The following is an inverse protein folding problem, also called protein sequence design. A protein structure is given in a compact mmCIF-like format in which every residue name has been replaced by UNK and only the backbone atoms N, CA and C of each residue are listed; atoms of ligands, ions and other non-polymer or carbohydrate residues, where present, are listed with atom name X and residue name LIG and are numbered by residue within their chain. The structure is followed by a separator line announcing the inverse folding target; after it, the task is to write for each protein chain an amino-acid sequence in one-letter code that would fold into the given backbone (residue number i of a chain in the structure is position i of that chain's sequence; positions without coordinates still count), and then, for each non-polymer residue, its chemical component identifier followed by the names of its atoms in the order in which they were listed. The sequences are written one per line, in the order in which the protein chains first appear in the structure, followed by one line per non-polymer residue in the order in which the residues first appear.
data_IF_760960310559
#
_entry.id   IF_760960310559
#
_cell.length_a   1.000
_cell.length_b   1.000
_cell.length_c   1.000
_cell.angle_alpha   90.00
_cell.angle_beta   90.00
_cell.angle_gamma   90.00
#
_symmetry.space_group_name_H-M   'P 1'
#
loop_
_entity.id
_entity.type
_entity.pdbx_description
1 polymer ?
#
# COMPACT_ATOMS: atom_id res chain seq x y z
N UNK A 1 0.54 -24.18 -8.50
CA UNK A 1 1.46 -24.71 -9.52
C UNK A 1 0.82 -23.75 -10.90
N UNK A 2 1.43 -22.75 -11.55
CA UNK A 2 0.75 -21.84 -12.72
C UNK A 2 0.67 -22.72 -13.68
N UNK A 3 1.76 -23.30 -13.95
CA UNK A 3 1.49 -24.38 -15.06
C UNK A 3 0.51 -25.14 -15.76
N UNK A 4 -0.23 -26.25 -14.43
CA UNK A 4 -0.70 -26.92 -13.85
C UNK A 4 -2.35 -26.16 -14.18
N UNK A 5 -2.52 -24.70 -13.73
CA UNK A 5 -3.51 -24.30 -13.76
C UNK A 5 -3.80 -23.77 -15.37
N UNK A 6 -2.33 -23.29 -16.01
CA UNK A 6 -2.62 -22.75 -17.50
C UNK A 6 -3.28 -23.87 -18.09
N UNK A 7 -2.38 -25.20 -18.25
CA UNK A 7 -2.61 -26.42 -19.30
C UNK A 7 -4.26 -26.53 -18.88
N UNK A 8 -5.25 -26.23 -17.48
CA UNK A 8 -6.30 -26.24 -17.37
C UNK A 8 -7.41 -25.47 -17.59
N UNK A 9 -6.85 -24.57 -18.06
CA UNK A 9 -7.46 -23.17 -19.05
C UNK A 9 -8.08 -23.41 -20.16
N UNK A 10 -9.45 -23.17 -20.23
CA UNK A 10 -9.69 -23.18 -22.11
C UNK A 10 -9.12 -22.24 -22.83
N UNK A 11 -8.89 -20.80 -21.85
CA UNK A 11 -8.38 -19.52 -22.74
C UNK A 11 -7.27 -19.19 -21.52
N UNK A 12 -6.56 -18.64 -22.83
CA UNK A 12 -5.25 -17.64 -22.48
C UNK A 12 -5.34 -16.49 -22.18
N UNK A 13 -5.42 -15.54 -21.35
CA UNK A 13 -5.59 -13.95 -21.24
C UNK A 13 -4.81 -13.43 -20.92
N UNK A 14 -3.68 -12.70 -21.89
CA UNK A 14 -2.59 -11.76 -21.37
C UNK A 14 -3.10 -10.21 -21.74
N UNK A 15 -2.48 -9.53 -20.55
CA UNK A 15 -2.50 -8.11 -20.93
C UNK A 15 -1.56 -7.26 -19.57
N UNK A 16 -1.33 -6.09 -20.05
CA UNK A 16 -0.53 -5.05 -19.55
C UNK A 16 -1.43 -3.90 -18.84
N UNK A 17 -1.40 -3.55 -17.46
CA UNK A 17 -1.70 -2.41 -17.02
C UNK A 17 -0.58 -1.09 -16.13
N UNK A 18 -0.73 0.31 -16.63
CA UNK A 18 0.49 1.37 -15.95
C UNK A 18 -0.20 2.07 -14.95
N UNK A 19 0.61 2.09 -14.65
CA UNK A 19 0.15 2.94 -13.35
C UNK A 19 0.67 4.27 -13.63
N UNK A 20 0.86 5.43 -13.30
CA UNK A 20 1.19 6.73 -13.17
C UNK A 20 1.88 7.17 -12.07
N UNK A 21 2.52 7.97 -11.77
CA UNK A 21 2.69 8.61 -10.52
C UNK A 21 1.76 9.17 -10.18
N UNK A 22 1.23 8.99 -8.50
CA UNK A 22 0.23 9.51 -7.79
C UNK A 22 0.42 9.60 -6.67
N UNK A 23 0.01 10.68 -5.43
CA UNK A 23 0.66 10.80 -4.75
C UNK A 23 -0.58 11.50 -3.70
N UNK A 24 -0.30 11.91 -1.91
CA UNK A 24 -1.22 11.69 -1.35
C UNK A 24 -1.73 13.31 -1.18
N UNK A 25 -2.57 13.75 -0.78
CA UNK A 25 -2.57 15.38 -0.51
C UNK A 25 -3.22 15.20 1.16
N UNK A 26 -2.58 16.32 1.62
CA UNK A 26 -2.90 16.63 3.22
C UNK A 26 -3.13 18.13 3.58
N UNK A 27 -4.08 18.71 3.94
CA UNK A 27 -4.45 19.83 4.36
C UNK A 27 -2.83 20.49 5.02
N UNK A 28 -2.43 19.98 5.83
CA UNK A 28 -1.44 20.51 6.84
C UNK A 28 0.38 20.23 6.67
N UNK A 29 0.84 20.44 5.63
CA UNK A 29 2.37 20.18 5.16
C UNK A 29 2.96 19.51 6.07
N UNK A 30 3.83 18.96 5.99
CA UNK A 30 5.12 18.29 6.72
C UNK A 30 5.73 19.76 7.34
N UNK A 31 5.65 19.71 8.82
CA UNK A 31 6.17 20.75 9.78
C UNK A 31 7.10 19.87 10.49
N UNK A 32 7.03 21.12 11.97
CA UNK A 32 8.09 20.47 12.99
C UNK A 32 8.26 21.77 13.37
N UNK A 33 8.66 22.00 15.18
CA UNK A 33 10.01 23.06 15.99
C UNK A 33 10.89 21.75 16.69
N UNK A 34 11.94 22.01 16.61
CA UNK A 34 13.18 21.74 17.31
C UNK A 34 13.80 22.56 18.22
N UNK A 35 13.72 21.99 19.59
CA UNK A 35 14.47 23.03 20.13
C UNK A 35 15.69 22.05 21.18
N UNK A 36 16.53 22.73 21.61
CA UNK A 36 17.53 21.66 22.74
C UNK A 36 17.05 22.24 24.11
N UNK A 37 16.74 21.45 25.47
CA UNK A 37 16.11 21.57 26.42
C UNK A 37 17.72 21.05 27.72
N UNK A 38 18.45 22.49 27.51
CA UNK A 38 19.75 22.09 28.09
C UNK A 38 20.68 20.76 26.90
N UNK A 39 21.29 19.31 27.22
CA UNK A 39 21.45 18.90 26.46
C UNK A 39 20.67 18.10 25.58
N UNK A 40 19.57 17.97 25.93
CA UNK A 40 18.27 16.56 25.14
C UNK A 40 17.90 17.75 24.35
N UNK A 41 16.91 17.16 23.09
CA UNK A 41 15.89 17.54 22.63
C UNK A 41 14.46 17.48 22.73
N UNK A 42 14.40 18.24 22.79
CA UNK A 42 12.40 18.18 22.36
C UNK A 42 11.81 18.95 21.00
N UNK A 43 11.02 18.40 20.70
CA UNK A 43 10.61 18.19 19.85
C UNK A 43 9.31 18.60 19.22
N UNK A 44 8.53 19.04 18.66
CA UNK A 44 6.81 19.16 18.24
C UNK A 44 6.83 18.74 16.54
N UNK A 45 6.35 17.58 16.27
CA UNK A 45 6.73 17.11 14.91
C UNK A 45 5.19 16.67 13.90
N UNK A 46 4.88 16.43 12.95
CA UNK A 46 4.07 15.65 12.05
C UNK A 46 4.55 14.58 11.72
N UNK A 47 4.60 13.39 12.35
CA UNK A 47 4.81 12.04 12.14
C UNK A 47 3.72 11.30 12.39
N UNK A 48 3.82 9.75 12.04
CA UNK A 48 2.60 8.68 12.45
C UNK A 48 3.79 7.79 13.11
N UNK A 49 5.45 7.89 13.09
CA UNK A 49 6.15 6.85 13.44
C UNK A 49 7.20 7.71 14.60
N UNK A 50 6.81 8.35 15.64
CA UNK A 50 7.26 9.18 16.65
C UNK A 50 8.40 8.23 17.59
N UNK A 51 8.44 7.23 17.42
CA UNK A 51 9.56 5.81 17.81
C UNK A 51 10.40 5.77 16.98
N UNK A 52 10.09 6.25 15.38
CA UNK A 52 11.42 5.83 14.56
C UNK A 52 11.84 7.50 14.76
N UNK A 53 11.42 8.50 14.52
CA UNK A 53 11.96 9.61 14.88
C UNK A 53 12.72 9.99 15.95
N UNK A 54 12.50 9.55 16.95
CA UNK A 54 13.10 9.06 18.07
C UNK A 54 14.63 8.54 18.18
N UNK A 55 14.72 7.53 17.25
CA UNK A 55 15.74 6.29 16.75
C UNK A 55 16.58 7.29 16.27
N UNK A 56 16.10 7.95 14.61
CA UNK A 56 16.69 8.53 14.24
C UNK A 56 17.54 9.95 14.74
N UNK A 57 17.07 10.47 15.44
CA UNK A 57 17.45 11.33 16.17
C UNK A 57 18.80 11.30 17.60
N UNK A 58 18.36 10.17 18.01
CA UNK A 58 19.12 9.45 18.78
C UNK A 58 20.54 9.25 18.25
N UNK A 59 20.42 8.01 16.95
CA UNK A 59 21.70 8.31 16.09
C UNK A 59 21.76 8.81 15.85
N UNK A 60 21.46 10.61 15.17
CA UNK A 60 22.58 11.43 14.54
C UNK A 60 22.95 12.31 15.44
N UNK A 61 22.83 12.68 16.83
CA UNK A 61 23.10 13.05 17.62
C UNK A 61 24.32 12.52 18.55
N UNK A 62 25.01 11.68 18.22
CA UNK A 62 26.15 10.82 18.81
C UNK A 62 25.29 10.24 19.96
N UNK A 63 24.17 8.93 19.82
CA UNK A 63 23.93 8.05 20.87
C UNK A 63 23.17 8.50 21.72
N UNK A 64 22.05 9.64 21.50
CA UNK A 64 21.66 10.38 22.65
C UNK A 64 20.66 9.06 23.08
N UNK A 65 20.89 8.67 24.49
CA UNK A 65 19.42 7.21 24.99
C UNK A 65 17.80 7.96 24.64
N UNK A 66 17.46 7.41 24.04
CA UNK A 66 15.78 7.65 23.82
C UNK A 66 15.36 7.90 24.57
N UNK A 67 15.22 7.60 25.89
CA UNK A 67 15.03 8.51 27.22
C UNK A 67 14.83 9.75 27.30
N UNK A 68 16.02 10.27 26.94
CA UNK A 68 16.22 11.52 27.20
C UNK A 68 15.79 12.70 26.12
N UNK A 69 14.95 11.95 24.80
CA UNK A 69 14.85 12.62 23.65
C UNK A 69 13.28 12.81 24.06
N UNK A 70 12.63 14.31 24.16
CA UNK A 70 11.15 14.43 24.43
C UNK A 70 10.61 14.75 23.14
N UNK A 71 9.34 14.27 22.57
CA UNK A 71 8.97 14.13 20.99
C UNK A 71 7.41 14.16 21.24
N UNK A 72 7.03 15.57 21.07
CA UNK A 72 5.65 15.59 20.77
C UNK A 72 4.74 15.16 19.70
N UNK A 73 3.62 14.26 19.59
CA UNK A 73 2.92 14.15 18.41
C UNK A 73 1.90 14.44 18.53
N UNK A 74 1.44 15.82 18.15
CA UNK A 74 0.04 16.29 18.50
C UNK A 74 -0.96 15.84 17.37
N UNK A 75 -2.37 16.18 17.66
CA UNK A 75 -3.59 16.02 16.19
C UNK A 75 -2.65 16.80 15.12
N UNK A 76 -2.98 15.80 13.68
CA UNK A 76 -2.16 16.32 12.92
C UNK A 76 -3.27 16.41 11.78
N UNK A 77 -3.31 17.18 10.73
CA UNK A 77 -4.08 17.11 9.60
C UNK A 77 -3.63 16.72 8.56
N UNK A 78 -4.06 14.89 8.91
CA UNK A 78 -3.73 14.18 8.40
C UNK A 78 -2.57 13.66 7.65
N UNK A 79 -2.12 12.10 7.11
CA UNK A 79 -0.88 12.01 7.03
C UNK A 79 -0.82 10.64 5.43
N UNK A 80 -1.96 9.93 5.77
CA UNK A 80 -2.51 8.94 5.32
C UNK A 80 -1.22 7.98 4.32
N UNK A 81 -0.36 7.58 5.78
CA UNK A 81 1.17 6.42 5.29
C UNK A 81 1.98 7.96 4.93
N UNK A 82 2.00 8.02 3.46
CA UNK A 82 2.49 9.33 3.27
C UNK A 82 4.47 9.71 3.28
N UNK A 83 4.72 11.17 3.83
CA UNK A 83 5.77 11.40 4.21
C UNK A 83 6.03 10.83 5.50
N UNK A 84 4.95 10.35 6.78
CA UNK A 84 5.59 10.07 7.86
C UNK A 84 5.94 8.53 7.68
N UNK A 85 5.92 8.05 6.92
CA UNK A 85 6.54 6.47 7.00
C UNK A 85 8.18 6.85 7.10
N UNK A 86 8.82 7.60 5.83
CA UNK A 86 10.41 7.58 5.88
C UNK A 86 10.96 8.32 6.25
N UNK A 87 13.03 8.03 6.02
CA UNK A 87 13.53 9.37 7.14
C UNK A 87 13.97 10.43 6.94
N UNK A 88 13.60 10.56 5.70
CA UNK A 88 13.46 11.92 4.20
C UNK A 88 12.86 12.79 4.79
N UNK A 89 11.63 12.26 5.71
CA UNK A 89 10.44 13.58 6.11
C UNK A 89 11.25 14.59 7.36
N UNK A 90 12.38 13.78 8.09
CA UNK A 90 13.27 14.38 9.14
C UNK A 90 14.02 15.29 8.91
N UNK A 91 14.37 15.37 7.19
CA UNK A 91 15.41 16.84 6.72
C UNK A 91 15.24 17.98 7.42
N UNK A 92 13.86 18.16 7.44
CA UNK A 92 13.44 19.64 8.02
C UNK A 92 13.90 19.71 9.63
N UNK A 93 13.43 18.64 10.12
CA UNK A 93 13.98 18.61 12.10
C UNK A 93 15.29 18.29 11.70
N UNK A 94 16.37 18.13 10.98
CA UNK A 94 17.66 17.41 10.91
C UNK A 94 18.41 19.07 11.24
N UNK A 95 18.32 19.78 10.00
CA UNK A 95 18.51 21.28 9.69
C UNK A 95 18.06 21.84 10.85
N UNK A 96 16.61 22.02 11.69
CA UNK A 96 15.93 22.56 12.46
C UNK A 96 17.03 22.75 13.90
N UNK A 97 17.40 21.05 13.93
CA UNK A 97 17.91 20.62 15.46
C UNK A 97 19.36 21.49 15.13
N UNK A 98 20.33 21.01 13.91
CA UNK A 98 21.49 22.06 13.96
C UNK A 98 21.82 23.29 14.07
N UNK A 99 20.49 24.11 13.59
CA UNK A 99 20.79 25.61 13.72
C UNK A 99 19.99 25.90 15.07
N UNK A 100 19.24 24.94 15.74
CA UNK A 100 18.51 25.67 17.08
C UNK A 100 20.01 25.19 18.26
N UNK A 101 20.36 24.41 17.79
CA UNK A 101 21.44 23.98 18.73
C UNK A 101 22.57 25.24 17.98
N UNK A 102 22.85 26.33 17.71
CA UNK A 102 24.04 27.21 17.16
C UNK A 102 23.20 28.41 17.88
N UNK A 103 21.92 28.98 17.39
CA UNK A 103 21.87 29.53 17.43
C UNK A 103 20.95 29.36 19.09
N UNK A 104 20.76 28.69 19.61
CA UNK A 104 20.27 28.93 21.11
C UNK A 104 18.93 29.02 21.39
N UNK A 105 17.93 28.99 20.19
CA UNK A 105 16.63 28.96 19.94
C UNK A 105 15.54 27.93 19.32
N UNK A 106 14.75 28.20 19.90
CA UNK A 106 13.77 26.88 19.33
C UNK A 106 13.74 26.95 17.42
N UNK A 107 13.74 26.22 16.89
CA UNK A 107 13.49 26.49 15.30
C UNK A 107 12.38 25.46 14.69
N UNK A 108 11.63 25.89 14.04
CA UNK A 108 10.17 26.29 13.30
C UNK A 108 10.64 25.97 11.88
N UNK A 109 10.07 24.46 12.03
CA UNK A 109 10.41 24.54 10.28
C UNK A 109 8.97 23.88 9.42
N UNK A 110 8.90 24.26 8.35
CA UNK A 110 7.41 23.87 7.24
C UNK A 110 7.92 23.50 5.82
N UNK A 111 7.28 22.42 5.34
CA UNK A 111 7.53 22.81 3.84
C UNK A 111 6.49 23.44 3.00
N UNK A 112 6.72 23.84 2.15
CA UNK A 112 5.72 24.78 0.98
C UNK A 112 5.12 23.32 0.37
N UNK A 113 4.12 23.30 -0.51
CA UNK A 113 3.63 22.64 -1.04
C UNK A 113 4.62 21.75 -1.80
N UNK A 114 5.27 22.40 -2.80
CA UNK A 114 6.02 21.75 -3.70
C UNK A 114 6.95 21.01 -3.48
N UNK A 115 7.51 21.47 -1.88
CA UNK A 115 8.56 20.55 -1.65
C UNK A 115 7.89 19.18 -1.12
N UNK A 116 6.95 19.26 -0.14
CA UNK A 116 5.75 18.25 -0.27
C UNK A 116 5.15 17.16 -1.05
N UNK A 117 5.59 17.82 -2.85
CA UNK A 117 4.75 16.55 -3.53
C UNK A 117 6.54 16.48 -3.87
N UNK A 118 6.59 15.13 -3.34
CA UNK A 118 8.22 14.42 -3.54
C UNK A 118 7.95 12.63 -3.58
N UNK A 119 8.34 12.44 -4.25
CA UNK A 119 7.64 10.64 -4.26
C UNK A 119 6.44 10.26 -4.19
N UNK A 120 5.89 9.24 -4.45
CA UNK A 120 4.63 8.50 -4.49
C UNK A 120 4.27 7.67 -3.68
N UNK A 121 2.86 6.88 -4.99
CA UNK A 121 2.14 5.59 -4.04
C UNK A 121 3.24 4.48 -4.92
N UNK A 122 3.11 3.55 -4.09
CA UNK A 122 4.17 2.17 -4.16
C UNK A 122 3.50 1.30 -5.64
N UNK A 123 2.06 1.67 -6.09
CA UNK A 123 1.92 1.15 -7.07
C UNK A 123 2.29 1.88 -8.28
N UNK A 124 2.99 2.87 -8.78
CA UNK A 124 3.51 3.47 -9.70
C UNK A 124 4.19 2.57 -10.06
N UNK A 125 4.16 1.99 -11.86
CA UNK A 125 4.56 0.70 -12.54
C UNK A 125 3.70 0.57 -13.41
N UNK A 126 4.61 -0.82 -13.93
CA UNK A 126 3.89 -1.23 -15.20
C UNK A 126 3.56 -3.12 -14.28
N UNK A 127 2.39 -3.81 -14.83
CA UNK A 127 1.98 -4.95 -14.39
C UNK A 127 1.94 -5.34 -15.47
N UNK A 128 1.97 -6.87 -15.42
CA UNK A 128 2.23 -7.67 -17.23
C UNK A 128 1.25 -8.76 -16.33
N UNK A 129 -0.01 -9.07 -16.49
CA UNK A 129 -0.63 -10.44 -16.10
C UNK A 129 -1.18 -11.14 -17.21
N UNK A 130 -1.55 -12.37 -16.55
CA UNK A 130 -1.30 -14.12 -17.82
C UNK A 130 -2.79 -14.68 -16.42
N UNK A 131 -3.43 -15.16 -17.24
CA UNK A 131 -4.68 -15.57 -16.62
C UNK A 131 -5.18 -16.52 -17.33
N UNK A 132 -5.45 -17.79 -16.59
CA UNK A 132 -6.28 -19.06 -17.13
C UNK A 132 -7.28 -18.61 -16.67
N UNK A 133 -8.10 -19.06 -17.69
CA UNK A 133 -9.85 -19.41 -17.61
C UNK A 133 -10.38 -20.09 -18.31
N UNK A 134 -11.56 -20.64 -17.18
CA UNK A 134 -12.89 -21.52 -18.12
C UNK A 134 -14.20 -20.86 -19.00
N UNK A 135 -14.74 -21.12 -20.30
CA UNK A 135 -15.69 -20.57 -20.63
C UNK A 135 -16.77 -19.84 -19.66
N UNK A 136 -17.16 -20.74 -18.70
CA UNK A 136 -17.98 -20.42 -17.76
C UNK A 136 -17.48 -19.29 -16.83
N UNK A 137 -16.25 -18.53 -16.90
CA UNK A 137 -15.73 -17.47 -15.67
C UNK A 137 -15.10 -18.06 -14.51
N UNK A 138 -14.74 -19.38 -14.53
CA UNK A 138 -13.80 -19.86 -13.33
C UNK A 138 -12.10 -19.53 -13.74
N UNK A 139 -11.59 -19.24 -12.76
CA UNK A 139 -10.01 -18.56 -12.65
C UNK A 139 -8.97 -19.82 -12.58
N UNK A 140 -8.50 -20.75 -13.51
CA UNK A 140 -7.57 -21.68 -12.70
C UNK A 140 -6.40 -21.15 -12.27
N UNK A 141 -5.69 -20.09 -12.92
CA UNK A 141 -4.21 -19.45 -12.81
C UNK A 141 -4.38 -17.58 -13.20
N UNK A 142 -3.39 -17.66 -11.82
CA UNK A 142 -3.40 -15.82 -12.18
C UNK A 142 -1.24 -15.80 -12.07
N UNK A 143 -0.98 -15.65 -13.36
CA UNK A 143 0.66 -14.83 -12.92
C UNK A 143 0.37 -13.38 -13.56
N UNK A 144 1.39 -12.93 -12.15
CA UNK A 144 1.63 -11.35 -12.47
C UNK A 144 3.13 -11.02 -11.93
N UNK A 145 3.41 -10.15 -13.08
CA UNK A 145 4.89 -9.27 -12.66
C UNK A 145 4.54 -8.08 -12.96
N UNK A 146 4.86 -7.46 -11.92
CA UNK A 146 4.78 -5.62 -11.43
C UNK A 146 6.40 -5.73 -11.50
N UNK A 147 6.55 -4.24 -12.26
CA UNK A 147 8.02 -3.95 -12.68
C UNK A 147 7.72 -2.38 -11.95
N UNK A 148 7.88 -2.20 -10.50
CA UNK A 148 7.48 -1.42 -9.52
C UNK A 148 8.71 -0.19 -9.19
N UNK A 149 8.53 1.01 -9.55
CA UNK A 149 9.03 2.11 -9.31
C UNK A 149 9.77 2.29 -8.37
N UNK A 150 11.27 2.66 -7.77
CA UNK A 150 11.04 3.16 -6.24
C UNK A 150 10.64 2.71 -5.38
N UNK A 151 9.82 1.75 -5.66
CA UNK A 151 8.81 0.97 -4.21
C UNK A 151 9.66 0.47 -2.94
N UNK A 152 9.49 1.06 -1.89
CA UNK A 152 10.11 0.93 -0.68
C UNK A 152 9.52 -0.07 0.14
N UNK A 153 8.45 -0.73 0.12
CA UNK A 153 7.68 -2.00 0.63
C UNK A 153 7.51 -3.35 -0.38
N UNK A 154 7.47 -4.43 -0.03
CA UNK A 154 7.88 -5.50 -0.93
C UNK A 154 6.19 -5.71 -1.08
N UNK A 155 5.43 -5.13 -1.56
CA UNK A 155 4.26 -5.15 -1.82
C UNK A 155 3.97 -5.44 -3.51
N UNK A 156 3.04 -6.66 -3.52
CA UNK A 156 3.37 -7.63 -4.76
C UNK A 156 1.91 -7.44 -5.59
N UNK A 157 1.50 -8.23 -7.09
CA UNK A 157 0.48 -8.01 -7.55
C UNK A 157 -0.85 -9.37 -7.23
N UNK A 158 -0.49 -10.29 -6.13
CA UNK A 158 -0.75 -11.66 -6.70
C UNK A 158 -2.05 -11.57 -4.48
N UNK A 159 -1.45 -10.94 -3.77
CA UNK A 159 -1.87 -11.34 -2.22
C UNK A 159 -3.18 -11.45 -2.19
N UNK A 160 -4.23 -10.13 -2.90
CA UNK A 160 -5.48 -9.96 -2.62
C UNK A 160 -6.10 -11.13 -3.37
N UNK A 161 -5.73 -12.01 -4.36
CA UNK A 161 -6.19 -13.08 -4.99
C UNK A 161 -6.41 -14.21 -4.00
N UNK A 162 -5.29 -14.38 -3.19
CA UNK A 162 -4.97 -15.44 -2.48
C UNK A 162 -5.67 -15.24 -1.14
N UNK A 163 -5.74 -14.31 -0.61
CA UNK A 163 -6.66 -13.37 0.25
C UNK A 163 -8.32 -13.44 0.31
N UNK A 164 -8.60 -13.34 -0.95
CA UNK A 164 -10.29 -12.80 -1.78
C UNK A 164 -10.50 -13.89 -2.77
N UNK A 165 -9.95 -14.84 -3.13
CA UNK A 165 -10.24 -15.73 -3.94
C UNK A 165 -10.35 -16.96 -3.62
N UNK A 166 -11.02 -18.13 -4.46
CA UNK A 166 -10.60 -19.23 -4.34
C UNK A 166 -9.75 -19.97 -5.60
N UNK A 167 -9.16 -19.30 -6.19
CA UNK A 167 -8.14 -19.42 -7.29
C UNK A 167 -6.92 -20.22 -7.21
N UNK A 168 -6.76 -21.38 -7.24
CA UNK A 168 -5.69 -22.03 -6.60
C UNK A 168 -4.28 -22.22 -7.10
N UNK A 169 -4.18 -21.46 -8.28
CA UNK A 169 -2.75 -21.64 -8.70
C UNK A 169 -2.56 -19.92 -8.76
N UNK A 170 -1.75 -19.75 -8.04
CA UNK A 170 -1.21 -18.36 -8.08
C UNK A 170 0.74 -17.90 -8.36
N UNK A 171 0.83 -16.74 -9.14
CA UNK A 171 2.73 -17.10 -8.79
C UNK A 171 2.96 -15.07 -9.29
N UNK A 172 3.17 -14.49 -8.38
CA UNK A 172 3.70 -12.96 -8.30
C UNK A 172 4.79 -13.01 -8.26
N UNK A 173 5.67 -12.26 -9.17
CA UNK A 173 6.72 -11.38 -9.21
C UNK A 173 7.14 -10.14 -9.51
N UNK A 174 7.37 -9.13 -8.45
CA UNK A 174 7.68 -8.38 -7.91
C UNK A 174 9.45 -8.10 -8.33
N UNK A 175 9.52 -6.73 -9.54
CA UNK A 175 11.03 -6.42 -9.84
C UNK A 175 10.77 -4.55 -9.54
N UNK A 176 11.81 -4.49 -8.57
CA UNK A 176 11.83 -3.03 -8.20
C UNK A 176 12.92 -2.06 -8.56
N UNK A 177 13.03 -1.57 -9.94
CA UNK A 177 13.24 -0.71 -10.43
C UNK A 177 14.11 0.72 -9.29
N UNK A 178 15.37 0.95 -9.67
CA UNK A 178 15.58 2.36 -9.31
C UNK A 178 15.65 3.35 -10.22
N UNK A 179 15.19 4.39 -10.25
CA UNK A 179 14.84 5.71 -11.30
C UNK A 179 15.44 7.55 -10.62
N UNK A 180 15.94 7.93 -11.20
CA UNK A 180 16.12 9.56 -10.56
C UNK A 180 14.78 10.41 -10.12
N UNK A 181 13.84 9.53 -9.62
CA UNK A 181 12.62 10.65 -9.04
C UNK A 181 12.81 10.21 -7.66
N UNK A 182 11.73 10.52 -7.24
CA UNK A 182 11.58 10.65 -5.50
C UNK A 182 11.08 9.20 -4.65
N UNK A 183 11.12 8.34 -4.10
CA UNK A 183 10.72 7.30 -3.40
C UNK A 183 9.07 6.99 -3.74
N UNK A 184 9.10 5.74 -3.91
CA UNK A 184 7.45 5.82 -3.47
C UNK A 184 7.19 4.80 -2.39
N UNK A 185 6.34 5.08 -1.67
CA UNK A 185 6.12 5.06 -0.31
C UNK A 185 4.68 4.56 0.06
N UNK A 186 4.13 3.86 0.95
CA UNK A 186 2.53 3.48 1.26
C UNK A 186 2.04 4.71 1.56
N UNK A 187 0.79 5.04 0.69
CA UNK A 187 -0.34 5.90 0.88
C UNK A 187 -1.77 5.66 0.36
N UNK A 188 -2.11 5.08 1.63
CA UNK A 188 -3.68 4.79 2.03
C UNK A 188 -3.84 4.45 0.42
N UNK A 189 -3.42 2.73 0.26
CA UNK A 189 -2.87 1.68 1.07
C UNK A 189 -1.88 1.21 0.58
N UNK A 190 -1.03 0.53 1.47
CA UNK A 190 0.10 -0.36 1.10
C UNK A 190 -0.02 -1.13 0.47
N UNK A 191 -1.79 -1.98 -0.15
CA UNK A 191 -1.54 -3.23 -0.95
C UNK A 191 -2.51 -2.25 -2.18
N UNK A 192 -2.56 -1.16 -2.79
CA UNK A 192 -2.64 -0.84 -3.95
C UNK A 192 -2.31 -1.40 -5.04
N UNK A 193 -0.75 -2.02 -5.21
CA UNK A 193 -0.32 -2.90 -6.11
C UNK A 193 -1.14 -4.20 -6.27
N UNK A 194 -1.45 -4.57 -5.34
CA UNK A 194 -2.39 -6.00 -5.26
C UNK A 194 -3.79 -5.74 -5.78
N UNK A 195 -4.61 -4.49 -5.12
CA UNK A 195 -6.02 -3.86 -5.73
C UNK A 195 -5.99 -3.86 -7.51
N UNK A 196 -5.14 -2.50 -8.43
CA UNK A 196 -5.30 -2.81 -9.41
C UNK A 196 -5.18 -4.34 -10.10
N UNK A 197 -4.83 -4.58 -10.07
CA UNK A 197 -4.57 -6.48 -10.78
C UNK A 197 -5.75 -7.06 -10.47
N UNK A 198 -6.25 -7.02 -8.84
CA UNK A 198 -7.33 -8.22 -8.72
C UNK A 198 -8.51 -7.35 -9.33
N UNK A 199 -9.36 -6.05 -9.39
CA UNK A 199 -10.16 -5.68 -10.37
C UNK A 199 -9.95 -6.13 -11.75
N UNK A 200 -9.00 -5.79 -12.57
CA UNK A 200 -8.52 -5.92 -13.67
C UNK A 200 -8.87 -7.36 -13.98
N UNK A 201 -8.26 -8.45 -13.52
CA UNK A 201 -8.37 -9.63 -13.73
C UNK A 201 -9.89 -9.54 -14.17
N UNK A 202 -11.05 -9.74 -13.37
CA UNK A 202 -12.04 -10.01 -13.78
C UNK A 202 -12.69 -9.36 -14.56
N UNK A 203 -12.12 -7.92 -14.84
CA UNK A 203 -12.88 -7.67 -15.74
C UNK A 203 -12.31 -7.88 -17.14
N UNK A 204 -11.31 -8.32 -17.58
CA UNK A 204 -10.76 -8.74 -18.52
C UNK A 204 -11.13 -10.34 -18.83
N UNK A 205 -11.14 -10.80 -18.23
CA UNK A 205 -11.77 -12.55 -17.91
C UNK A 205 -13.21 -12.12 -18.53
N UNK A 206 -14.26 -11.26 -18.21
CA UNK A 206 -15.28 -11.01 -18.46
C UNK A 206 -15.25 -10.71 -19.74
N UNK A 207 -14.91 -9.37 -20.22
CA UNK A 207 -14.74 -8.95 -21.31
C UNK A 207 -14.59 -10.28 -22.87
N UNK A 208 -13.13 -11.08 -22.26
CA UNK A 208 -12.84 -11.89 -23.52
C UNK A 208 -14.39 -13.38 -23.64
N UNK A 209 -14.47 -13.48 -22.64
CA UNK A 209 -15.93 -14.43 -22.33
C UNK A 209 -17.21 -13.94 -22.30
N UNK A 210 -17.42 -12.62 -23.02
CA UNK A 210 -18.70 -11.99 -23.15
C UNK A 210 -19.26 -12.29 -21.22
N UNK A 211 -19.00 -12.65 -20.48
CA UNK A 211 -19.70 -12.39 -19.17
C UNK A 211 -19.85 -11.12 -18.46
N UNK A 212 -20.71 -10.93 -17.32
CA UNK A 212 -20.63 -10.06 -16.55
C UNK A 212 -19.51 -10.10 -15.48
N UNK A 213 -18.63 -9.12 -14.87
CA UNK A 213 -17.64 -9.10 -14.39
C UNK A 213 -17.96 -9.35 -12.45
N UNK A 214 -19.15 -9.18 -12.51
CA UNK A 214 -19.63 -9.29 -10.95
C UNK A 214 -20.25 -11.03 -11.12
N UNK A 215 -20.37 -11.49 -12.06
CA UNK A 215 -20.39 -12.77 -12.00
C UNK A 215 -19.67 -13.56 -11.83
N UNK A 216 -18.29 -12.97 -12.87
CA UNK A 216 -16.98 -13.89 -12.74
C UNK A 216 -16.50 -13.72 -10.94
N UNK A 217 -16.72 -12.43 -10.48
CA UNK A 217 -16.36 -11.87 -9.36
C UNK A 217 -16.46 -13.31 -8.45
N UNK A 218 -18.01 -13.47 -8.30
CA UNK A 218 -19.12 -14.54 -7.43
C UNK A 218 -18.44 -15.63 -7.57
N UNK A 219 -18.07 -15.78 -8.90
CA UNK A 219 -17.54 -17.36 -9.46
C UNK A 219 -16.63 -17.98 -8.64
N UNK A 220 -15.46 -16.93 -8.37
CA UNK A 220 -14.23 -16.83 -7.72
C UNK A 220 -13.79 -16.35 -6.39
N UNK A 221 -15.56 -15.91 -5.66
CA UNK A 221 -14.96 -16.06 -4.53
C UNK A 221 -14.53 -16.96 -3.36
N UNK A 222 -13.99 -16.06 -2.36
CA UNK A 222 -13.45 -16.89 -1.11
C UNK A 222 -12.23 -16.69 -0.42
N UNK A 223 -11.51 -17.45 -0.25
CA UNK A 223 -9.83 -17.05 0.27
C UNK A 223 -9.63 -18.32 0.45
N UNK A 224 -7.97 -18.05 0.74
CA UNK A 224 -7.10 -19.37 0.97
C UNK A 224 -7.04 -20.45 -0.01
N UNK A 225 -7.63 -20.52 -1.41
CA UNK A 225 -8.26 -21.20 -2.43
C UNK A 225 -9.50 -22.08 -2.33
N UNK A 226 -9.91 -21.52 -0.81
CA UNK A 226 -11.05 -22.17 -0.65
C UNK A 226 -12.12 -21.45 -1.36
N UNK A 227 -13.81 -21.52 -0.90
CA UNK A 227 -14.76 -21.09 -1.50
C UNK A 227 -15.46 -20.42 -0.36
N UNK A 228 -16.86 -20.17 -0.68
CA UNK A 228 -17.33 -19.20 0.40
C UNK A 228 -17.79 -19.81 1.08
N UNK A 229 -18.28 -21.39 0.94
CA UNK A 229 -18.83 -22.51 2.26
C UNK A 229 -17.64 -22.29 3.38
N UNK A 230 -16.69 -22.47 2.93
CA UNK A 230 -15.05 -22.76 3.51
C UNK A 230 -15.22 -21.38 4.31
N UNK A 231 -15.25 -20.45 3.97
CA UNK A 231 -15.12 -18.95 4.24
C UNK A 231 -15.95 -18.58 5.58
N UNK A 232 -17.61 -19.08 5.03
CA UNK A 232 -18.42 -18.66 6.00
C UNK A 232 -18.42 -19.63 7.70
N UNK A 233 -17.75 -20.82 7.58
CA UNK A 233 -17.89 -21.90 8.74
C UNK A 233 -16.53 -21.09 9.24
N UNK A 234 -15.32 -20.55 8.75
CA UNK A 234 -14.08 -20.03 9.56
C UNK A 234 -14.88 -18.61 10.41
N UNK A 235 -15.64 -18.04 9.79
CA UNK A 235 -16.25 -16.80 10.07
C UNK A 235 -17.21 -17.77 11.49
N UNK A 236 -17.84 -18.23 11.48
CA UNK A 236 -18.64 -18.63 12.35
C UNK A 236 -17.63 -19.55 13.91
N UNK A 237 -16.77 -19.88 13.35
CA UNK A 237 -15.62 -20.29 13.78
C UNK A 237 -14.78 -19.49 14.80
N UNK A 238 -14.92 -18.07 14.54
CA UNK A 238 -14.39 -17.20 14.93
C UNK A 238 -15.37 -16.11 15.81
N UNK A 239 -15.94 -16.69 15.79
CA UNK A 239 -17.25 -15.74 16.43
C UNK A 239 -17.76 -14.10 15.52
N UNK A 240 -17.27 -14.65 14.15
CA UNK A 240 -17.11 -13.14 13.17
C UNK A 240 -18.94 -13.24 12.71
N UNK A 241 -19.68 -12.19 12.25
CA UNK A 241 -21.01 -11.92 11.73
C UNK A 241 -20.55 -12.79 10.04
N UNK A 242 -21.54 -14.28 10.12
CA UNK A 242 -21.18 -14.57 8.13
C UNK A 242 -22.27 -13.68 7.60
N UNK A 243 -21.15 -12.78 6.63
CA UNK A 243 -21.59 -11.89 5.76
C UNK A 243 -20.97 -12.55 4.14
N UNK A 244 -21.60 -12.29 3.50
CA UNK A 244 -21.21 -11.79 1.86
C UNK A 244 -21.02 -10.55 1.14
N UNK A 245 -20.06 -10.07 1.46
CA UNK A 245 -20.28 -8.68 1.55
C UNK A 245 -20.35 -8.13 -0.24
N UNK A 246 -19.54 -8.81 -1.00
CA UNK A 246 -19.51 -9.38 -2.35
C UNK A 246 -21.15 -9.16 -2.87
N UNK A 247 -21.98 -10.19 -2.47
CA UNK A 247 -23.45 -10.14 -2.63
C UNK A 247 -24.22 -9.31 -2.39
N UNK A 248 -24.19 -8.59 -0.86
CA UNK A 248 -24.53 -7.39 -0.10
C UNK A 248 -24.59 -6.10 -1.47
N UNK A 249 -23.43 -5.88 -1.53
CA UNK A 249 -22.98 -4.51 -2.18
C UNK A 249 -23.58 -4.75 -3.54
N UNK A 250 -23.62 -6.21 -4.24
CA UNK A 250 -24.25 -5.96 -5.69
C UNK A 250 -25.99 -6.19 -5.76
N UNK A 251 -26.11 -7.04 -4.91
CA UNK A 251 -28.13 -6.42 -4.81
C UNK A 251 -28.20 -5.17 -4.31
N UNK A 252 -27.79 -4.48 -3.58
CA UNK A 252 -28.11 -2.70 -3.20
C UNK A 252 -27.59 -2.14 -4.36
N UNK A 253 -26.94 -2.20 -5.20
CA UNK A 253 -25.97 -1.89 -6.20
C UNK A 253 -27.21 -1.60 -7.60
N UNK A 254 -28.17 -2.89 -7.42
CA UNK A 254 -28.83 -2.95 -8.41
C UNK A 254 -30.13 -2.76 -8.24
N UNK A 255 -30.78 -2.18 -7.16
CA UNK A 255 -31.20 -1.19 -6.41
C UNK A 255 -31.83 0.29 -6.67
N UNK A 256 -30.72 0.69 -6.58
CA UNK A 256 -30.00 1.87 -6.65
C UNK A 256 -30.02 2.81 -8.41
#
# INVERSE_FOLDING_TARGET
DVEKGFAEADKIIEFKAVRTHNTWIGPEAPCGVFAWNGKYPEIWVKQQRPHISKRVVASWFGGIPMNKIQIHCLYQGASFGGWSQLPWNMGGHYCAAVIAKRTGRPVKWMFNRREDFYGGEMDEGVYYLKVGAKNDGTITAVEGRFVAVNQQYPFGPILHFFENTKIPNLYGKRIRVRVNKGPNTAVRCEQNPNCLPFTLVFAHVAAELGLDPTEVAFKNDGADAHDMTWLNQRKDEMGFQVRDSLKECVEKGKVS
#
